data_IF_137771420537
#
_entry.id   IF_137771420537
#
_cell.length_a   1.000
_cell.length_b   1.000
_cell.length_c   1.000
_cell.angle_alpha   90.00
_cell.angle_beta   90.00
_cell.angle_gamma   90.00
#
_symmetry.space_group_name_H-M   'P 1'
#
loop_
_entity.id
_entity.type
_entity.pdbx_description
1 polymer ?
#
# COMPACT_ATOMS: atom_id res chain seq x y z
N UNK A 1 7.24 -9.03 -13.55
CA UNK A 1 6.37 -9.33 -12.32
C UNK A 1 6.75 -9.05 -11.20
N UNK A 2 8.16 -9.09 -10.37
CA UNK A 2 8.86 -9.19 -9.44
C UNK A 2 9.08 -7.92 -8.87
N UNK A 3 9.53 -6.58 -9.89
CA UNK A 3 9.05 -4.95 -9.42
C UNK A 3 8.28 -4.52 -8.52
N UNK A 4 6.81 -5.26 -8.99
CA UNK A 4 5.57 -4.58 -8.77
C UNK A 4 5.43 -5.25 -7.11
N UNK A 5 5.48 -6.39 -7.06
CA UNK A 5 5.38 -7.12 -6.08
C UNK A 5 6.42 -6.08 -4.75
N UNK A 6 7.52 -6.30 -5.40
CA UNK A 6 8.45 -5.43 -4.46
C UNK A 6 8.29 -4.37 -4.24
N UNK A 7 8.22 -3.26 -5.00
CA UNK A 7 7.60 -1.80 -4.49
C UNK A 7 6.54 -1.93 -3.95
N UNK A 8 5.59 -3.26 -3.64
CA UNK A 8 4.47 -2.76 -2.90
C UNK A 8 4.66 -3.47 -1.29
N UNK A 9 5.53 -4.47 -1.34
CA UNK A 9 6.07 -4.87 0.22
C UNK A 9 6.50 -3.34 0.79
N UNK A 10 7.70 -3.00 -0.22
CA UNK A 10 8.26 -1.57 0.24
C UNK A 10 7.61 -0.99 1.11
N UNK A 11 6.26 -0.36 0.10
CA UNK A 11 5.41 1.19 0.81
C UNK A 11 4.59 0.11 2.06
N UNK A 12 4.58 -1.13 1.53
CA UNK A 12 3.59 -1.81 2.60
C UNK A 12 4.73 -1.70 3.78
N UNK A 13 6.10 -2.33 4.23
CA UNK A 13 6.80 -1.43 5.19
C UNK A 13 6.72 -0.31 5.55
N UNK A 14 7.00 0.49 4.89
CA UNK A 14 6.93 1.96 5.31
C UNK A 14 5.63 2.27 6.04
N UNK A 15 4.33 1.76 5.01
CA UNK A 15 3.26 1.79 5.85
C UNK A 15 2.80 1.51 7.50
N UNK A 16 3.42 0.15 7.98
CA UNK A 16 3.61 -0.67 8.98
C UNK A 16 4.12 0.44 9.81
N UNK A 17 5.64 0.71 9.64
CA UNK A 17 6.17 1.65 10.60
C UNK A 17 5.65 3.15 10.69
N UNK A 18 5.08 3.62 9.80
CA UNK A 18 4.38 4.74 10.27
C UNK A 18 3.02 4.68 11.43
N UNK A 19 2.45 3.62 10.79
CA UNK A 19 1.38 3.47 11.76
C UNK A 19 1.65 2.80 13.17
N UNK A 20 3.47 2.34 13.61
CA UNK A 20 3.46 1.59 14.40
C UNK A 20 4.16 2.67 15.62
N UNK A 21 4.45 3.45 14.52
CA UNK A 21 4.99 5.08 15.58
C UNK A 21 3.83 5.78 16.02
N UNK A 22 2.62 5.60 14.92
CA UNK A 22 1.84 6.73 15.55
C UNK A 22 0.88 6.21 16.32
N UNK A 23 0.83 4.69 16.66
CA UNK A 23 0.04 3.75 17.77
C UNK A 23 0.89 4.49 19.39
N UNK A 24 2.05 4.51 19.06
CA UNK A 24 3.38 4.30 20.00
C UNK A 24 3.04 5.98 20.73
N UNK A 25 2.42 7.06 19.89
CA UNK A 25 2.72 7.92 19.80
C UNK A 25 0.86 8.14 20.95
N UNK A 26 0.45 7.28 20.61
CA UNK A 26 -1.47 7.48 21.38
C UNK A 26 -1.89 7.87 19.56
N UNK A 27 -1.26 8.40 18.82
CA UNK A 27 -2.14 9.24 17.98
C UNK A 27 -3.17 8.70 16.98
N UNK A 28 -4.28 8.76 16.88
CA UNK A 28 -5.02 8.11 15.75
C UNK A 28 -4.79 8.36 14.18
N UNK A 29 -4.73 7.17 13.85
CA UNK A 29 -4.39 6.95 12.40
C UNK A 29 -4.97 7.22 11.50
N UNK A 30 -6.32 7.90 11.61
CA UNK A 30 -7.26 8.14 10.24
C UNK A 30 -6.69 10.20 10.46
N UNK A 31 -5.97 10.59 11.25
CA UNK A 31 -5.41 12.10 11.64
C UNK A 31 -4.08 12.50 11.29
N UNK A 32 -3.54 10.81 11.15
CA UNK A 32 -1.87 10.82 10.83
C UNK A 32 -1.87 11.25 8.56
N UNK A 33 -1.72 12.36 8.67
CA UNK A 33 -1.52 12.95 7.43
C UNK A 33 -0.35 12.14 6.46
N UNK A 34 0.65 11.61 7.12
CA UNK A 34 1.54 10.58 6.72
C UNK A 34 1.30 9.32 6.15
N UNK A 35 0.57 8.67 7.65
CA UNK A 35 0.02 7.23 7.04
C UNK A 35 -1.25 7.65 6.20
N UNK A 36 -2.00 8.18 5.86
CA UNK A 36 -2.91 8.30 4.91
C UNK A 36 -2.32 8.52 3.27
N UNK A 37 -1.07 9.33 3.28
CA UNK A 37 -0.66 9.60 2.33
C UNK A 37 0.14 8.17 1.61
N UNK A 38 0.72 7.53 2.50
CA UNK A 38 0.82 6.28 2.50
C UNK A 38 0.35 5.17 2.33
N UNK A 39 -0.83 5.18 2.51
CA UNK A 39 -2.05 4.53 2.22
C UNK A 39 -2.55 4.76 1.41
N UNK A 40 -3.00 5.97 0.09
CA UNK A 40 -2.96 5.76 -0.97
C UNK A 40 -2.08 5.43 -2.11
N UNK A 41 -0.59 5.51 -1.59
CA UNK A 41 0.51 4.73 -2.62
C UNK A 41 0.53 3.40 -2.64
N UNK A 42 0.46 2.27 -1.36
CA UNK A 42 -0.43 0.81 -1.51
C UNK A 42 -1.22 0.75 -1.90
N UNK A 43 -2.51 1.73 -2.01
CA UNK A 43 -4.46 1.54 -2.62
C UNK A 43 -3.40 1.43 -4.26
N UNK A 44 -3.30 2.12 -4.65
CA UNK A 44 -2.42 2.52 -6.26
C UNK A 44 -1.84 1.61 -6.50
N UNK A 45 -0.85 0.54 -5.94
CA UNK A 45 -0.31 -0.07 -6.08
C UNK A 45 -0.83 -1.77 -6.41
N UNK A 46 -1.45 -1.86 -5.55
CA UNK A 46 -2.93 -3.02 -5.78
C UNK A 46 -3.76 -2.88 -6.42
N UNK A 47 -4.04 -1.96 -7.33
CA UNK A 47 -4.74 -1.78 -8.32
C UNK A 47 -4.35 -1.74 -9.16
N UNK A 48 -2.72 -1.43 -9.90
CA UNK A 48 -2.38 -1.56 -10.86
C UNK A 48 -1.95 -3.31 -11.12
N UNK A 49 -1.40 -3.84 -9.92
CA UNK A 49 -1.34 -5.29 -9.78
C UNK A 49 -2.53 -6.03 -10.26
N UNK A 50 -3.34 -5.97 -9.89
CA UNK A 50 -5.02 -6.18 -10.09
C UNK A 50 -5.60 -5.99 -11.72
N UNK A 51 -4.73 -4.79 -12.20
CA UNK A 51 -5.10 -4.66 -13.82
C UNK A 51 -4.01 -5.43 -14.65
N UNK A 52 -3.06 -5.86 -14.00
CA UNK A 52 -1.91 -6.40 -14.43
C UNK A 52 -2.80 -8.06 -14.99
N UNK A 53 -2.95 -8.87 -13.47
CA UNK A 53 -3.37 -9.76 -13.19
C UNK A 53 -4.69 -10.30 -13.60
N UNK A 54 -5.75 -9.21 -13.54
CA UNK A 54 -6.82 -9.39 -14.38
C UNK A 54 -7.14 -9.03 -15.81
N UNK A 55 -5.83 -8.47 -16.69
CA UNK A 55 -5.95 -9.01 -18.11
C UNK A 55 -5.93 -9.94 -18.06
N UNK A 56 -5.77 -11.01 -17.68
CA UNK A 56 -5.21 -12.27 -17.79
C UNK A 56 -6.62 -13.35 -17.83
N UNK A 57 -7.62 -12.62 -17.09
CA UNK A 57 -9.02 -13.06 -17.21
C UNK A 57 -9.64 -12.87 -18.27
N UNK A 58 -10.00 -12.26 -18.95
CA UNK A 58 -10.63 -12.08 -20.50
C UNK A 58 -10.22 -11.98 -21.74
N UNK A 59 -9.95 -13.68 -21.43
CA UNK A 59 -9.58 -13.78 -23.08
C UNK A 59 -9.56 -15.67 -22.52
N UNK A 60 -11.19 -15.76 -22.73
CA UNK A 60 -12.12 -16.94 -23.16
C UNK A 60 -13.68 -16.48 -23.83
#
# INVERSE_FOLDING_TARGET
>A
MISLLSALEEERQKLNEIGRESLEQGAPLFQNSALQAQSKKVDLLIVQLYRRVGIKQQSS
#
